data_IF_955988415973
#
_entry.id   IF_955988415973
#
_cell.length_a   1.000
_cell.length_b   1.000
_cell.length_c   1.000
_cell.angle_alpha   90.00
_cell.angle_beta   90.00
_cell.angle_gamma   90.00
#
_symmetry.space_group_name_H-M   'P 1'
#
loop_
_entity.id
_entity.type
_entity.pdbx_description
1 polymer ?
#
# COMPACT_ATOMS: atom_id res chain seq x y z
N UNK A 1 -5.63 -28.33 14.57
CA UNK A 1 -4.27 -28.27 13.81
C UNK A 1 -3.86 -26.97 13.73
N UNK A 2 -3.90 -25.73 14.53
CA UNK A 2 -3.84 -24.50 14.32
C UNK A 2 -2.80 -23.58 15.00
N UNK A 3 -1.87 -24.17 15.34
CA UNK A 3 -0.01 -23.67 15.80
C UNK A 3 0.99 -23.20 14.75
N UNK A 4 0.84 -24.38 13.36
CA UNK A 4 1.41 -23.91 12.25
C UNK A 4 1.57 -22.37 11.86
N UNK A 5 0.14 -21.56 11.69
CA UNK A 5 0.48 -20.40 11.19
C UNK A 5 1.00 -19.20 11.84
N UNK A 6 0.46 -19.73 13.19
CA UNK A 6 1.00 -17.96 14.12
C UNK A 6 2.34 -18.19 14.81
N UNK A 7 2.65 -19.03 14.93
CA UNK A 7 4.01 -19.85 14.59
C UNK A 7 5.20 -19.26 13.36
N UNK A 8 4.94 -19.42 12.12
CA UNK A 8 5.63 -19.07 10.66
C UNK A 8 4.92 -17.60 10.70
N UNK A 9 3.89 -16.94 11.20
CA UNK A 9 3.82 -15.54 11.10
C UNK A 9 4.42 -14.84 12.10
N UNK A 10 4.78 -14.95 13.63
CA UNK A 10 5.37 -14.44 14.18
C UNK A 10 7.12 -14.58 13.97
N UNK A 11 7.23 -15.52 13.16
CA UNK A 11 8.83 -16.11 12.52
C UNK A 11 8.87 -14.73 11.47
N UNK A 12 8.04 -14.68 10.22
CA UNK A 12 8.35 -13.65 9.26
C UNK A 12 8.33 -12.03 10.14
N UNK A 13 7.59 -11.50 10.91
CA UNK A 13 6.93 -10.42 11.67
C UNK A 13 8.86 -10.11 12.45
N UNK A 14 9.12 -10.80 12.96
CA UNK A 14 10.30 -10.97 13.87
C UNK A 14 11.95 -10.70 12.61
N UNK A 15 11.68 -11.26 11.15
CA UNK A 15 12.80 -11.42 10.17
C UNK A 15 12.74 -9.86 9.85
N UNK A 16 11.58 -9.73 9.65
CA UNK A 16 11.86 -7.93 9.21
C UNK A 16 13.14 -6.92 9.31
N UNK A 17 12.83 -6.79 11.02
CA UNK A 17 14.44 -5.54 11.23
C UNK A 17 15.55 -5.84 9.94
N UNK A 18 15.55 -7.41 9.94
CA UNK A 18 17.00 -7.53 9.06
C UNK A 18 16.76 -7.16 7.60
N UNK A 19 15.64 -7.73 6.45
CA UNK A 19 15.56 -7.44 5.83
C UNK A 19 15.43 -5.66 5.35
N UNK A 20 15.26 -5.14 6.11
CA UNK A 20 14.61 -3.29 6.35
C UNK A 20 15.54 -3.17 6.91
N UNK A 21 16.79 -3.09 7.60
CA UNK A 21 18.24 -2.89 7.60
C UNK A 21 19.06 -3.27 6.42
N UNK A 22 18.68 -3.77 5.91
CA UNK A 22 20.01 -4.37 4.53
C UNK A 22 18.96 -3.43 2.69
N UNK A 23 17.32 -3.11 3.00
CA UNK A 23 17.24 -3.06 1.91
C UNK A 23 16.51 -1.59 2.24
N UNK A 24 15.90 -1.14 3.36
CA UNK A 24 15.93 0.22 3.80
C UNK A 24 14.28 -0.20 3.63
N UNK A 25 13.63 -0.81 3.78
CA UNK A 25 12.22 -1.30 3.97
C UNK A 25 11.97 -2.77 3.43
N UNK A 26 10.95 -3.69 3.81
CA UNK A 26 10.50 -4.50 2.53
C UNK A 26 9.59 -4.49 2.10
N UNK A 27 9.28 -5.47 1.27
CA UNK A 27 8.05 -5.40 0.61
C UNK A 27 6.91 -6.72 0.59
N UNK A 28 5.69 -6.31 1.70
CA UNK A 28 4.86 -7.62 1.33
C UNK A 28 3.67 -7.59 -0.01
N UNK A 29 3.58 -8.69 -0.60
CA UNK A 29 2.77 -9.21 -1.63
C UNK A 29 1.90 -9.94 -1.03
N UNK A 30 0.64 -9.87 -1.95
CA UNK A 30 -0.91 -10.03 -1.48
C UNK A 30 -1.33 -10.61 -2.88
N UNK A 31 -1.49 -11.76 -3.09
CA UNK A 31 -1.98 -12.41 -3.81
C UNK A 31 -3.72 -12.71 -3.70
N UNK A 32 -4.63 -11.46 -4.21
CA UNK A 32 -5.87 -11.66 -3.89
C UNK A 32 -6.86 -11.51 -5.21
N UNK A 33 -8.09 -11.46 -5.61
CA UNK A 33 -8.48 -11.42 -7.04
C UNK A 33 -8.03 -10.21 -7.37
N UNK A 34 -7.77 -8.92 -7.13
CA UNK A 34 -6.92 -7.95 -7.45
C UNK A 34 -5.70 -7.88 -6.32
N UNK A 35 -4.21 -8.35 -7.23
CA UNK A 35 -3.68 -8.40 -6.14
C UNK A 35 -2.83 -6.65 -6.11
N UNK A 36 -1.94 -7.10 -5.01
CA UNK A 36 -1.63 -5.96 -4.20
C UNK A 36 0.03 -5.67 -3.65
N UNK A 37 0.78 -4.76 -3.23
CA UNK A 37 2.16 -4.72 -2.58
C UNK A 37 1.87 -3.71 -2.05
N UNK A 38 2.53 -3.61 -0.81
CA UNK A 38 2.85 -2.63 0.28
C UNK A 38 4.45 -2.29 1.05
N UNK A 39 4.93 -1.29 1.09
CA UNK A 39 6.02 -1.23 2.11
C UNK A 39 5.82 -1.54 3.65
N UNK A 40 6.58 -2.04 4.29
CA UNK A 40 7.02 -2.10 5.54
C UNK A 40 8.49 -1.60 6.42
N UNK A 41 8.44 -0.71 7.13
CA UNK A 41 9.46 0.14 7.57
C UNK A 41 10.26 0.89 6.68
N UNK A 42 9.68 1.35 5.63
CA UNK A 42 10.20 2.55 4.95
C UNK A 42 9.66 4.23 5.77
N UNK A 43 8.50 4.19 6.56
CA UNK A 43 7.93 5.07 7.15
C UNK A 43 9.10 5.34 8.77
N UNK A 44 10.42 4.51 9.01
CA UNK A 44 11.25 4.43 9.87
C UNK A 44 12.38 4.73 9.35
N UNK A 45 12.73 3.95 8.20
CA UNK A 45 14.12 4.76 7.44
C UNK A 45 14.29 5.49 6.46
N UNK A 46 13.31 6.26 5.87
CA UNK A 46 13.13 7.43 5.14
C UNK A 46 12.29 8.65 5.91
N UNK A 47 12.45 9.65 6.14
CA UNK A 47 11.95 10.77 7.53
C UNK A 47 10.70 11.23 6.71
N UNK A 48 9.76 11.11 7.51
CA UNK A 48 8.32 11.92 6.44
C UNK A 48 7.72 11.44 5.75
N UNK A 49 7.97 9.71 5.09
CA UNK A 49 7.22 9.45 4.20
C UNK A 49 6.49 8.38 4.78
N UNK A 50 5.16 8.20 4.12
CA UNK A 50 4.18 7.03 4.73
C UNK A 50 4.61 5.92 4.26
N UNK A 51 3.99 5.03 4.56
CA UNK A 51 3.57 3.46 3.82
C UNK A 51 3.94 3.80 2.52
N UNK A 52 4.12 2.82 2.15
CA UNK A 52 3.29 2.89 0.43
C UNK A 52 2.64 1.23 0.06
N UNK A 53 1.00 1.55 -0.76
CA UNK A 53 0.75 0.65 -1.17
C UNK A 53 0.37 0.86 -2.96
N UNK A 54 0.28 -0.36 -3.53
CA UNK A 54 -0.18 -0.35 -4.90
C UNK A 54 -1.14 -1.75 -5.33
N UNK A 55 -1.75 -1.19 -6.05
CA UNK A 55 -2.50 -2.36 -6.32
C UNK A 55 -2.12 -2.20 -7.56
N UNK A 56 -1.81 -3.60 -8.55
CA UNK A 56 -1.67 -3.98 -10.12
C UNK A 56 -1.53 -5.03 -10.44
N UNK A 57 -1.81 -5.48 -12.01
CA UNK A 57 -2.03 -7.04 -12.67
C UNK A 57 -1.53 -7.70 -12.18
N UNK A 58 -0.41 -7.72 -11.80
CA UNK A 58 0.44 -8.98 -10.61
C UNK A 58 0.92 -8.37 -9.58
N UNK A 59 1.54 -9.44 -9.18
CA UNK A 59 2.56 -9.26 -7.77
C UNK A 59 3.92 -8.93 -8.05
N UNK A 60 4.66 -9.56 -9.01
CA UNK A 60 5.88 -9.07 -9.69
C UNK A 60 5.85 -7.16 -9.91
N UNK A 61 4.94 -7.11 -10.40
CA UNK A 61 4.81 -5.57 -11.06
C UNK A 61 4.17 -4.55 -9.87
N UNK A 62 3.16 -5.14 -8.78
CA UNK A 62 3.12 -4.13 -7.35
C UNK A 62 3.98 -4.01 -6.57
N UNK A 63 4.83 -4.93 -6.52
CA UNK A 63 6.27 -5.14 -5.69
C UNK A 63 7.19 -4.39 -6.33
N UNK A 64 7.41 -4.32 -7.86
CA UNK A 64 8.33 -3.41 -8.61
C UNK A 64 7.57 -1.93 -8.23
N UNK A 65 6.47 -1.85 -8.55
CA UNK A 65 6.06 -0.04 -8.33
C UNK A 65 6.37 0.37 -6.82
N UNK A 66 6.01 -0.68 -5.75
CA UNK A 66 6.37 -0.15 -4.35
C UNK A 66 7.78 0.52 -4.33
N UNK A 67 8.84 -0.52 -4.56
CA UNK A 67 10.07 -0.48 -4.50
C UNK A 67 10.51 1.21 -5.36
N UNK A 68 10.24 1.65 -7.15
CA UNK A 68 10.28 2.44 -7.67
C UNK A 68 9.91 3.46 -7.16
N UNK A 69 8.49 3.47 -6.23
CA UNK A 69 8.36 4.78 -5.51
C UNK A 69 9.63 5.41 -4.10
N UNK A 70 9.39 4.11 -3.65
CA UNK A 70 10.67 4.34 -2.25
C UNK A 70 12.04 4.97 -2.72
N UNK A 71 12.67 3.93 -3.85
CA UNK A 71 13.42 4.64 -4.33
C UNK A 71 13.79 5.86 -4.88
N UNK A 72 12.79 6.27 -5.77
CA UNK A 72 12.44 7.92 -6.03
C UNK A 72 12.29 8.90 -4.77
N UNK A 73 11.77 8.57 -3.28
CA UNK A 73 11.63 9.20 -2.31
C UNK A 73 13.18 9.18 -2.01
N UNK A 74 13.95 7.79 -1.69
CA UNK A 74 15.17 7.91 -1.27
C UNK A 74 15.91 8.93 -2.14
N UNK A 75 15.86 9.12 -3.40
CA UNK A 75 16.60 9.84 -4.16
C UNK A 75 16.24 11.45 -3.97
N UNK A 76 14.78 11.92 -3.68
CA UNK A 76 14.39 13.17 -3.32
C UNK A 76 14.24 13.48 -4.84
N UNK A 77 13.50 12.25 -5.88
CA UNK A 77 12.93 13.11 -6.86
C UNK A 77 11.42 13.05 -7.08
N UNK A 78 10.97 12.18 -5.52
CA UNK A 78 9.59 12.34 -5.52
C UNK A 78 9.23 12.69 -3.89
N UNK A 79 8.28 13.41 -3.49
CA UNK A 79 7.88 13.44 -1.98
C UNK A 79 6.29 12.54 -2.23
N UNK A 80 5.83 11.48 -1.61
CA UNK A 80 5.07 10.84 -1.26
C UNK A 80 3.94 11.78 0.04
N UNK A 81 2.91 11.88 -0.63
CA UNK A 81 1.73 12.92 0.37
C UNK A 81 0.46 12.69 -0.26
N UNK A 82 -0.63 12.56 0.74
CA UNK A 82 -1.65 13.27 0.15
C UNK A 82 -1.75 14.06 -1.14
N UNK A 83 -2.71 14.26 -1.86
CA UNK A 83 -3.02 14.76 -3.26
C UNK A 83 -1.71 14.94 -4.21
N UNK A 84 -0.86 14.44 -3.71
CA UNK A 84 0.87 14.50 -4.95
C UNK A 84 0.47 13.48 -5.99
N UNK A 85 0.58 14.37 -7.12
CA UNK A 85 0.35 13.50 -8.57
C UNK A 85 1.71 13.27 -9.09
N UNK A 86 1.84 11.73 -10.02
CA UNK A 86 3.23 11.12 -10.22
C UNK A 86 3.23 10.69 -11.63
N UNK A 87 3.73 11.42 -12.65
CA UNK A 87 3.55 11.17 -13.85
C UNK A 87 4.67 10.57 -14.29
N UNK A 88 5.53 9.65 -13.54
CA UNK A 88 6.78 8.82 -14.09
C UNK A 88 7.15 7.41 -13.76
N UNK A 89 5.80 7.29 -12.86
CA UNK A 89 5.44 5.38 -11.50
C UNK A 89 5.50 4.50 -13.04
N UNK A 90 4.35 4.97 -13.53
CA UNK A 90 3.93 3.77 -15.00
C UNK A 90 4.66 4.59 -16.56
N UNK A 91 5.60 4.74 -16.68
CA UNK A 91 6.39 5.36 -17.96
C UNK A 91 6.00 6.50 -18.51
N UNK A 92 5.13 7.03 -17.32
CA UNK A 92 3.50 8.09 -17.84
C UNK A 92 3.08 7.97 -18.84
N UNK A 93 2.42 6.50 -18.87
CA UNK A 93 1.46 6.34 -19.84
C UNK A 93 0.62 6.60 -18.70
N UNK A 94 0.11 6.68 -17.61
CA UNK A 94 -0.83 6.74 -16.49
C UNK A 94 -0.22 7.61 -15.45
N UNK A 95 -1.33 9.25 -15.19
CA UNK A 95 -1.10 9.93 -14.03
C UNK A 95 -1.57 8.94 -12.92
N UNK A 96 -0.50 8.85 -11.79
CA UNK A 96 -0.88 8.51 -10.61
C UNK A 96 -1.54 9.57 -9.45
N UNK A 97 -2.30 9.20 -8.40
CA UNK A 97 -2.00 10.15 -7.11
C UNK A 97 -2.06 9.55 -5.84
N UNK A 98 -1.39 9.99 -5.15
CA UNK A 98 -1.51 9.64 -4.08
C UNK A 98 -2.43 9.59 -3.00
N UNK A 99 -3.03 8.74 -2.24
CA UNK A 99 -4.33 9.12 -1.55
C UNK A 99 -3.92 8.38 -0.10
N UNK A 100 -4.12 8.61 1.19
CA UNK A 100 -3.97 8.56 2.18
C UNK A 100 -5.40 7.19 2.00
N UNK A 101 -4.65 6.11 2.84
CA UNK A 101 -5.39 5.03 3.25
C UNK A 101 -6.17 5.21 4.34
N UNK A 102 -7.48 5.22 4.70
CA UNK A 102 -8.42 5.25 5.64
C UNK A 102 -8.09 4.08 6.67
N UNK A 103 -7.67 4.41 8.18
CA UNK A 103 -7.29 3.53 8.96
C UNK A 103 -8.59 2.50 9.32
N UNK A 104 -9.38 2.82 9.24
CA UNK A 104 -10.69 1.59 9.10
C UNK A 104 -10.28 0.48 7.85
N UNK A 105 -9.60 0.68 6.87
CA UNK A 105 -9.54 -0.35 5.77
C UNK A 105 -7.92 -1.08 6.22
N UNK A 106 -7.14 -0.66 7.28
CA UNK A 106 -5.69 -0.95 7.76
C UNK A 106 -5.91 -2.93 7.76
N UNK A 107 -6.97 -3.11 8.95
CA UNK A 107 -7.08 -4.36 9.69
C UNK A 107 -7.31 -5.46 8.07
N UNK A 108 -7.73 -5.14 7.05
CA UNK A 108 -8.52 -5.91 5.88
C UNK A 108 -6.96 -6.16 5.23
N UNK A 109 -5.77 -4.97 4.74
CA UNK A 109 -5.59 -4.74 3.99
C UNK A 109 -3.99 -5.32 4.64
N UNK A 110 -3.27 -4.68 5.35
CA UNK A 110 -2.06 -4.48 5.90
C UNK A 110 -1.46 -5.14 7.14
N UNK A 111 -1.92 -6.06 6.93
CA UNK A 111 -1.80 -7.72 8.22
C UNK A 111 -0.66 -7.54 8.44
N UNK A 112 0.24 -8.13 8.03
CA UNK A 112 2.15 -8.25 8.38
C UNK A 112 2.23 -6.87 8.43
N UNK A 113 2.22 -5.78 8.07
CA UNK A 113 2.55 -4.29 8.52
C UNK A 113 2.29 -4.00 9.68
N UNK A 114 0.86 -4.09 10.56
CA UNK A 114 0.26 -3.65 11.34
C UNK A 114 1.02 -4.31 12.29
N UNK A 115 1.11 -5.75 12.51
CA UNK A 115 1.79 -6.66 13.50
C UNK A 115 3.79 -6.21 13.68
N UNK A 116 4.13 -5.87 12.74
CA UNK A 116 5.18 -5.56 12.67
C UNK A 116 5.43 -4.19 13.54
N UNK A 117 4.84 -3.51 12.95
CA UNK A 117 4.85 -1.99 13.85
C UNK A 117 4.43 -2.28 15.53
N UNK A 118 3.05 -2.85 15.70
CA UNK A 118 3.02 -3.24 16.36
C UNK A 118 3.96 -4.14 17.67
N UNK A 119 4.25 -5.10 17.10
CA UNK A 119 5.59 -5.98 17.81
C UNK A 119 6.78 -4.81 17.79
N UNK A 120 7.01 -3.73 17.30
CA UNK A 120 8.31 -3.00 17.28
C UNK A 120 8.26 -1.87 18.03
N UNK A 121 6.78 -1.55 18.26
CA UNK A 121 6.45 0.23 18.68
C UNK A 121 5.01 0.25 19.54
N UNK A 122 5.09 -1.43 20.71
CA UNK A 122 3.55 -1.47 21.17
C UNK A 122 2.74 -0.18 21.53
N UNK A 123 1.49 -0.23 21.16
CA UNK A 123 0.62 0.83 21.69
C UNK A 123 1.21 1.90 21.03
N UNK A 124 1.91 2.50 20.38
CA UNK A 124 2.10 3.37 19.15
C UNK A 124 1.10 3.35 17.99
N UNK A 125 0.39 4.48 17.30
CA UNK A 125 -0.60 4.56 16.02
C UNK A 125 0.76 4.00 14.84
N UNK A 126 0.01 2.98 14.53
CA UNK A 126 0.12 2.73 13.19
C UNK A 126 1.00 4.01 12.14
N UNK A 127 1.69 3.25 11.34
CA UNK A 127 2.24 4.83 10.26
C UNK A 127 1.22 5.27 9.56
N UNK A 128 1.44 6.22 8.95
CA UNK A 128 0.50 7.03 7.85
C UNK A 128 0.74 5.99 6.49
N UNK A 129 -0.23 4.95 5.38
CA UNK A 129 0.11 4.44 4.61
C UNK A 129 -0.59 5.62 3.72
N UNK A 130 -0.34 5.53 2.75
CA UNK A 130 -0.82 6.19 1.17
C UNK A 130 -0.77 5.09 -0.14
N UNK A 131 -1.70 5.36 -0.94
CA UNK A 131 -2.02 4.24 -2.12
C UNK A 131 -1.72 5.25 -2.91
N UNK A 132 -1.26 4.59 -3.94
CA UNK A 132 -0.87 5.24 -5.75
C UNK A 132 -2.38 4.33 -6.44
N UNK A 133 -2.82 5.82 -6.51
CA UNK A 133 -4.10 5.16 -7.08
C UNK A 133 -3.72 5.92 -8.49
N UNK A 134 -4.05 4.97 -9.65
CA UNK A 134 -4.04 4.98 -11.52
C UNK A 134 -4.74 5.76 -11.89
N UNK A 135 -4.94 6.68 -12.67
CA UNK A 135 -6.15 7.35 -13.37
C UNK A 135 -6.11 6.49 -14.28
N UNK A 136 -7.72 6.34 -15.45
CA UNK A 136 -7.63 5.93 -16.63
C UNK A 136 -6.89 6.35 -17.66
N UNK A 137 -7.05 5.89 -18.72
CA UNK A 137 -6.09 6.16 -20.46
C UNK A 137 -5.92 7.74 -20.74
N UNK A 138 -7.21 8.04 -20.09
CA UNK A 138 -7.57 9.60 -20.64
C UNK A 138 -6.87 10.58 -19.18
N UNK A 139 -6.45 10.09 -18.27
CA UNK A 139 -5.92 10.93 -17.23
C UNK A 139 -7.05 11.09 -16.03
N UNK A 140 -8.07 10.39 -15.96
CA UNK A 140 -9.51 10.88 -15.19
C UNK A 140 -8.93 9.85 -14.03
N UNK A 141 -9.66 9.95 -12.46
CA UNK A 141 -9.30 9.21 -11.18
C UNK A 141 -10.94 9.10 -10.69
N UNK A 142 -11.02 7.80 -10.24
CA UNK A 142 -12.08 7.14 -10.13
C UNK A 142 -13.34 7.93 -9.43
N UNK A 143 -12.67 8.95 -8.80
CA UNK A 143 -13.88 10.06 -7.99
C UNK A 143 -13.99 11.55 -8.94
N UNK A 144 -13.42 11.61 -10.48
CA UNK A 144 -13.85 12.45 -11.38
C UNK A 144 -14.63 12.20 -12.16
N UNK A 145 -15.63 12.82 -12.87
CA UNK A 145 -16.34 13.09 -13.86
C UNK A 145 -15.68 12.02 -14.93
N UNK A 146 -16.93 11.22 -15.58
CA UNK A 146 -16.22 10.63 -17.08
C UNK A 146 -15.53 10.03 -16.63
N UNK A 147 -14.81 8.80 -15.51
CA UNK A 147 -13.86 7.82 -15.30
C UNK A 147 -14.76 6.89 -16.08
N UNK A 148 -13.73 5.54 -17.12
CA UNK A 148 -13.95 4.62 -17.38
C UNK A 148 -13.22 3.49 -16.46
N UNK A 149 -14.19 2.81 -16.27
CA UNK A 149 -13.60 1.55 -14.69
C UNK A 149 -13.32 0.31 -15.93
N UNK A 150 -13.73 0.36 -17.26
CA UNK A 150 -13.42 -1.04 -18.27
C UNK A 150 -11.82 -0.74 -18.38
N UNK A 151 -11.15 0.11 -18.37
CA UNK A 151 -9.74 0.73 -18.60
C UNK A 151 -8.73 0.69 -17.71
N UNK A 152 -9.17 0.39 -16.36
CA UNK A 152 -8.35 0.05 -15.32
C UNK A 152 -8.51 -0.87 -14.23
N UNK A 153 -7.80 -1.13 -13.08
CA UNK A 153 -7.88 -1.64 -12.73
C UNK A 153 -8.92 -1.60 -11.36
N UNK A 154 -9.86 -2.33 -10.89
CA UNK A 154 -11.15 -2.26 -10.28
C UNK A 154 -9.86 -2.16 -8.50
N UNK A 155 -9.95 -0.49 -9.13
CA UNK A 155 -9.00 -0.09 -7.25
C UNK A 155 -10.24 -0.11 -6.05
N UNK A 156 -9.48 -0.94 -5.36
CA UNK A 156 -10.65 -0.58 -4.15
C UNK A 156 -10.46 1.37 -3.21
N UNK A 157 -11.71 2.04 -2.92
CA UNK A 157 -11.25 3.13 -2.53
C UNK A 157 -11.06 3.42 -0.98
N UNK A 158 -9.55 2.79 -0.85
CA UNK A 158 -9.07 2.66 0.30
C UNK A 158 -8.92 3.97 1.21
N UNK A 159 -9.55 5.48 0.45
CA UNK A 159 -9.42 6.57 1.23
C UNK A 159 -10.72 6.89 1.56
N UNK A 160 -11.78 6.11 1.50
CA UNK A 160 -12.88 5.99 2.14
C UNK A 160 -12.87 5.27 3.16
N UNK A 161 -13.90 5.68 4.39
CA UNK A 161 -14.04 4.43 6.12
C UNK A 161 -14.68 3.39 5.08
N UNK A 162 -13.97 1.90 5.18
CA UNK A 162 -14.62 0.51 5.22
C UNK A 162 -16.22 1.18 5.32
N UNK A 163 -16.77 0.45 4.48
CA UNK A 163 -18.41 0.31 4.87
C UNK A 163 -18.81 -0.44 5.36
N UNK A 164 -19.50 -0.21 6.82
CA UNK A 164 -20.34 -1.10 7.34
C UNK A 164 -21.36 -2.18 6.82
N UNK A 165 -21.06 -3.60 6.87
CA UNK A 165 -21.69 -4.51 6.39
C UNK A 165 -23.34 -4.83 6.77
N UNK A 166 -23.71 -3.90 5.48
CA UNK A 166 -25.16 -4.36 6.34
C UNK A 166 -25.68 -5.16 6.66
N UNK A 167 -26.57 -5.39 7.56
CA UNK A 167 -27.10 -7.11 8.30
C UNK A 167 -28.05 -6.99 7.21
N UNK A 168 -28.05 -8.17 6.15
CA UNK A 168 -29.84 -7.44 5.80
C UNK A 168 -30.11 -8.59 6.69
N UNK A 169 -30.85 -7.57 7.28
CA UNK A 169 -32.10 -8.53 8.11
C UNK A 169 -32.88 -9.23 6.51
N UNK A 170 -33.41 -10.22 7.07
CA UNK A 170 -34.16 -11.15 6.37
C UNK A 170 -35.50 -10.67 7.15
#
# INVERSE_FOLDING_TARGET
>A
MTGGSAAARRALVTSLPEVIRRSGWAVQMVGDDVPFAYSIGASETLPGTPEVLVFAPSLHLAGHLVNDVLRRVREGTLRVAEGVRDVNLLAGEHPVVYRRVHESQFSEYLGIGLEYHEWRRPGEPAPAHVMAVVADANGVFPWEAGYDPRRNLPTPPLWQPTRPVGHFRA
#
